data_IF_856496074663
#
_entry.id   IF_856496074663
#
_cell.length_a   1.000
_cell.length_b   1.000
_cell.length_c   1.000
_cell.angle_alpha   90.00
_cell.angle_beta   90.00
_cell.angle_gamma   90.00
#
_symmetry.space_group_name_H-M   'P 1'
#
loop_
_entity.id
_entity.type
_entity.pdbx_description
1 polymer ?
#
# COMPACT_ATOMS: atom_id res chain seq x y z
N UNK A 1 -39.74 0.84 4.91
CA UNK A 1 -40.58 0.62 6.16
C UNK A 1 -39.82 1.09 7.21
N UNK A 2 -39.34 1.95 7.85
CA UNK A 2 -38.58 2.27 8.90
C UNK A 2 -39.29 1.79 10.40
N UNK A 3 -38.72 0.45 10.38
CA UNK A 3 -38.58 -0.34 11.67
C UNK A 3 -38.33 0.72 12.67
N UNK A 4 -38.51 0.64 13.97
CA UNK A 4 -38.45 0.90 15.09
C UNK A 4 -37.58 0.21 15.83
N UNK A 5 -36.11 0.65 15.82
CA UNK A 5 -35.16 -0.70 16.46
C UNK A 5 -35.20 -0.06 18.39
N UNK A 6 -35.51 -1.15 18.49
CA UNK A 6 -35.33 -1.31 20.38
C UNK A 6 -34.25 -2.50 20.57
N UNK A 7 -33.02 -1.97 20.65
CA UNK A 7 -31.60 -2.90 21.18
C UNK A 7 -32.35 -3.45 22.79
N UNK A 8 -32.10 -4.74 23.10
CA UNK A 8 -33.15 -4.86 23.66
C UNK A 8 -32.63 -4.61 25.10
N UNK A 9 -33.55 -5.31 26.13
CA UNK A 9 -33.31 -4.72 27.47
C UNK A 9 -33.65 -3.17 28.40
N UNK A 10 -34.32 -2.72 27.59
CA UNK A 10 -35.19 -1.34 28.91
C UNK A 10 -36.37 -0.76 27.90
N UNK A 11 -37.38 -1.24 28.60
CA UNK A 11 -38.71 -0.74 28.45
C UNK A 11 -39.07 0.65 28.93
N UNK A 12 -37.88 1.37 28.84
CA UNK A 12 -37.97 2.96 29.61
C UNK A 12 -36.84 3.76 28.43
N UNK A 13 -36.86 3.73 27.02
CA UNK A 13 -37.11 4.70 26.40
C UNK A 13 -37.24 4.71 24.81
N UNK A 14 -38.17 4.99 24.91
CA UNK A 14 -38.81 5.75 23.15
C UNK A 14 -37.15 6.70 22.38
N UNK A 15 -36.17 5.94 22.35
CA UNK A 15 -35.40 6.89 21.27
C UNK A 15 -36.46 6.24 19.87
N UNK A 16 -36.38 7.47 19.44
CA UNK A 16 -37.24 7.62 18.24
C UNK A 16 -36.56 7.02 17.04
N UNK A 17 -35.05 6.72 17.09
CA UNK A 17 -34.01 6.32 16.39
C UNK A 17 -34.31 5.36 15.37
N UNK A 18 -34.87 5.12 14.12
CA UNK A 18 -35.15 4.63 13.34
C UNK A 18 -34.03 3.35 13.03
N UNK A 19 -34.26 2.18 12.80
CA UNK A 19 -33.22 1.08 12.27
C UNK A 19 -31.77 1.50 11.76
N UNK A 20 -32.58 2.13 10.86
CA UNK A 20 -30.98 2.56 9.98
C UNK A 20 -30.34 3.95 10.35
N UNK A 21 -30.66 4.35 11.28
CA UNK A 21 -29.95 5.11 12.21
C UNK A 21 -29.05 4.42 13.17
N UNK A 22 -29.57 3.80 13.43
CA UNK A 22 -28.51 3.05 14.69
C UNK A 22 -27.37 2.30 13.93
N UNK A 23 -27.79 1.39 13.02
CA UNK A 23 -26.42 1.02 11.98
C UNK A 23 -25.60 1.74 11.49
N UNK A 24 -26.01 2.69 10.90
CA UNK A 24 -25.06 4.08 10.35
C UNK A 24 -24.52 4.77 11.55
N UNK A 25 -24.98 4.97 12.67
CA UNK A 25 -24.30 6.57 13.52
C UNK A 25 -23.72 5.42 15.29
N UNK A 26 -24.47 4.57 15.26
CA UNK A 26 -24.07 3.64 16.62
C UNK A 26 -23.27 2.53 16.46
N UNK A 27 -22.84 2.04 14.61
CA UNK A 27 -21.96 1.17 14.37
C UNK A 27 -20.83 1.70 13.69
N UNK A 28 -21.34 1.87 11.90
CA UNK A 28 -20.68 2.14 11.19
C UNK A 28 -19.81 3.39 11.27
N UNK A 29 -20.04 4.61 11.74
CA UNK A 29 -19.18 6.00 12.28
C UNK A 29 -18.56 5.21 13.44
N UNK A 30 -19.08 4.47 13.99
CA UNK A 30 -18.00 4.14 15.35
C UNK A 30 -16.71 3.33 14.25
N UNK A 31 -17.19 2.65 13.72
CA UNK A 31 -16.01 1.52 13.19
C UNK A 31 -14.93 2.41 11.71
N UNK A 32 -15.81 3.20 11.46
CA UNK A 32 -15.27 4.14 10.49
C UNK A 32 -14.21 4.80 11.40
N UNK A 33 -14.38 5.50 12.18
CA UNK A 33 -13.68 6.32 13.03
C UNK A 33 -12.72 5.45 14.01
N UNK A 34 -13.28 3.87 14.23
CA UNK A 34 -11.66 3.29 14.64
C UNK A 34 -10.56 3.39 13.85
N UNK A 35 -11.17 2.69 12.02
CA UNK A 35 -10.28 2.54 11.52
C UNK A 35 -9.64 3.50 10.87
N UNK A 36 -10.69 4.74 10.94
CA UNK A 36 -9.24 6.26 10.94
C UNK A 36 -8.40 6.46 12.02
N UNK A 37 -8.00 6.29 13.35
CA UNK A 37 -7.92 6.65 14.48
C UNK A 37 -6.39 5.65 14.07
N UNK A 38 -6.91 3.93 13.52
CA UNK A 38 -6.05 3.10 13.59
C UNK A 38 -4.71 3.71 12.57
N UNK A 39 -5.81 4.02 11.02
CA UNK A 39 -4.55 4.49 9.55
C UNK A 39 -3.88 5.50 10.45
N UNK A 40 -4.56 6.67 11.15
CA UNK A 40 -3.64 7.95 10.91
C UNK A 40 -2.57 7.36 12.88
N UNK A 41 -2.70 5.93 13.31
CA UNK A 41 -1.60 5.80 14.45
C UNK A 41 -0.44 5.24 13.47
N UNK A 42 -0.77 4.35 12.55
CA UNK A 42 -0.15 4.17 11.69
C UNK A 42 0.49 4.58 10.46
N UNK A 43 0.22 5.62 10.15
CA UNK A 43 0.90 5.94 8.76
C UNK A 43 0.90 7.90 9.59
N UNK A 44 2.14 8.37 10.02
CA UNK A 44 2.81 9.12 9.88
C UNK A 44 2.44 10.38 9.06
N UNK A 45 3.35 11.59 9.22
CA UNK A 45 2.72 12.05 8.14
C UNK A 45 4.01 12.17 6.98
N UNK A 46 4.42 11.66 7.00
CA UNK A 46 5.98 11.33 5.40
C UNK A 46 5.32 9.84 4.91
N UNK A 47 4.34 8.90 5.58
CA UNK A 47 3.95 7.94 4.93
C UNK A 47 2.61 8.43 4.41
N UNK A 48 1.75 9.00 5.02
CA UNK A 48 0.83 9.53 4.53
C UNK A 48 1.03 10.54 2.62
N UNK A 49 2.06 11.32 2.98
CA UNK A 49 2.53 12.07 1.90
C UNK A 49 3.08 11.29 0.97
N UNK A 50 3.80 9.96 0.79
CA UNK A 50 4.18 8.98 0.23
C UNK A 50 3.11 8.24 -0.53
N UNK A 51 2.01 7.61 0.38
CA UNK A 51 0.70 7.16 -0.57
C UNK A 51 0.06 7.89 -0.94
N UNK A 52 0.10 9.29 -0.95
CA UNK A 52 -0.75 10.48 -1.46
C UNK A 52 -0.29 10.90 -3.14
N UNK A 53 1.43 10.77 -3.16
CA UNK A 53 2.22 10.86 -4.16
C UNK A 53 1.63 9.09 -5.05
N UNK A 54 1.85 8.53 -4.23
CA UNK A 54 1.79 7.13 -5.30
C UNK A 54 0.25 6.88 -6.26
N UNK A 55 -0.91 7.53 -5.25
CA UNK A 55 -1.86 8.00 -5.61
C UNK A 55 -2.65 8.98 -6.82
N UNK A 56 -1.04 10.10 -6.78
CA UNK A 56 -1.32 11.01 -7.60
C UNK A 56 -0.80 10.19 -9.28
N UNK A 57 0.31 9.34 -9.68
CA UNK A 57 0.80 8.98 -10.53
C UNK A 57 -0.24 7.47 -10.66
N UNK A 58 -1.79 7.30 -10.02
CA UNK A 58 -2.60 6.67 -11.01
C UNK A 58 -3.33 6.97 -12.28
N UNK A 59 -3.17 6.15 -13.31
CA UNK A 59 -3.82 6.50 -14.64
C UNK A 59 -4.58 6.69 -14.66
N UNK A 60 -5.81 5.84 -13.70
CA UNK A 60 -6.98 5.87 -13.98
C UNK A 60 -7.88 6.95 -13.76
N UNK A 61 -8.73 7.04 -14.84
CA UNK A 61 -9.98 8.38 -15.44
C UNK A 61 -9.04 9.37 -15.90
N UNK A 62 -7.92 9.17 -16.85
CA UNK A 62 -7.10 9.94 -17.64
C UNK A 62 -6.32 10.44 -16.56
N UNK A 63 -5.72 9.99 -15.97
CA UNK A 63 -4.90 10.68 -14.68
C UNK A 63 -5.42 11.83 -13.81
N UNK A 64 -6.99 11.24 -13.48
CA UNK A 64 -8.01 12.25 -12.86
C UNK A 64 -7.28 12.87 -11.16
N UNK A 65 -6.19 12.05 -11.03
CA UNK A 65 -5.61 12.26 -9.60
C UNK A 65 -4.27 13.27 -9.46
N UNK A 66 -4.08 13.27 -10.67
CA UNK A 66 -2.11 13.60 -11.07
C UNK A 66 -2.44 15.54 -10.72
N UNK A 67 -1.34 15.12 -9.69
CA UNK A 67 -1.18 16.53 -8.75
C UNK A 67 0.54 16.11 -9.30
N UNK A 68 1.33 17.12 -9.24
CA UNK A 68 2.57 17.32 -9.09
C UNK A 68 3.70 17.35 -8.14
N UNK A 69 2.47 18.13 -7.56
CA UNK A 69 3.17 18.48 -6.51
C UNK A 69 3.40 17.52 -5.33
N UNK A 70 2.31 16.90 -5.15
CA UNK A 70 2.31 15.16 -4.36
C UNK A 70 3.07 14.44 -5.25
N UNK A 71 3.58 14.39 -6.40
CA UNK A 71 4.57 13.47 -6.93
C UNK A 71 6.06 13.93 -6.49
N UNK A 72 6.07 15.20 -6.35
CA UNK A 72 7.97 15.78 -6.29
C UNK A 72 8.02 15.43 -4.81
N UNK A 73 6.42 15.20 -3.71
CA UNK A 73 6.75 15.35 -2.01
C UNK A 73 7.44 13.46 -2.52
N UNK A 74 6.58 12.63 -3.06
CA UNK A 74 6.74 10.92 -3.52
C UNK A 74 8.92 11.02 -3.80
N UNK A 75 9.25 12.05 -4.31
CA UNK A 75 10.13 11.68 -4.91
C UNK A 75 11.35 12.01 -3.91
N UNK A 76 11.07 13.08 -3.09
CA UNK A 76 11.72 13.41 -2.27
C UNK A 76 11.97 12.25 -0.90
N UNK A 77 10.76 11.42 -0.48
CA UNK A 77 11.11 10.30 0.04
C UNK A 77 11.99 9.74 -0.13
N UNK A 78 12.84 9.56 -1.34
CA UNK A 78 13.89 8.71 -1.78
C UNK A 78 15.08 9.44 -1.97
N UNK A 79 16.19 9.69 -0.99
CA UNK A 79 17.02 10.71 -1.62
C UNK A 79 18.29 10.05 -2.10
N UNK A 80 18.17 8.95 -2.19
CA UNK A 80 19.30 7.91 -2.93
C UNK A 80 18.86 7.53 -4.05
N UNK A 81 17.35 8.07 -4.56
CA UNK A 81 17.65 7.67 -6.17
C UNK A 81 17.33 9.05 -6.73
N UNK A 82 17.28 9.95 -6.34
CA UNK A 82 16.47 11.21 -6.63
C UNK A 82 17.76 12.39 -5.68
N UNK A 83 18.62 12.95 -6.36
CA UNK A 83 19.31 14.19 -6.05
C UNK A 83 18.90 15.28 -6.50
N UNK A 84 19.22 16.58 -6.01
CA UNK A 84 18.66 17.67 -6.52
C UNK A 84 18.34 17.85 -7.76
N UNK A 85 19.28 17.55 -8.70
CA UNK A 85 19.44 17.69 -10.27
C UNK A 85 18.23 16.86 -10.40
N UNK A 86 18.00 15.63 -10.26
CA UNK A 86 17.24 14.50 -11.18
C UNK A 86 15.92 15.03 -10.50
N UNK A 87 15.61 15.77 -9.02
CA UNK A 87 14.38 16.48 -8.67
C UNK A 87 13.44 16.77 -9.72
N UNK A 88 14.77 18.33 -10.42
CA UNK A 88 14.43 19.49 -11.15
C UNK A 88 14.07 18.96 -12.20
N UNK A 89 15.18 18.02 -12.89
CA UNK A 89 14.91 17.24 -14.40
C UNK A 89 13.24 16.53 -14.06
N UNK A 90 12.79 15.26 -13.02
CA UNK A 90 11.58 15.22 -13.11
C UNK A 90 10.07 15.45 -13.32
N UNK A 91 10.84 17.37 -12.44
CA UNK A 91 9.73 18.28 -12.34
C UNK A 91 9.24 18.20 -13.97
N UNK A 92 10.12 18.72 -14.51
CA UNK A 92 9.95 19.04 -16.40
C UNK A 92 9.46 17.64 -16.78
N UNK A 93 10.19 16.29 -16.82
CA UNK A 93 9.57 15.52 -17.83
C UNK A 93 8.21 15.41 -17.02
N UNK A 94 7.35 15.75 -15.60
CA UNK A 94 5.82 15.76 -15.27
C UNK A 94 5.48 16.51 -16.51
N UNK A 95 5.24 17.51 -16.47
CA UNK A 95 5.01 18.62 -17.29
C UNK A 95 4.42 17.82 -18.05
N UNK A 96 5.55 17.43 -19.52
CA UNK A 96 5.46 16.76 -20.55
C UNK A 96 4.62 15.67 -20.55
N UNK A 97 4.82 14.70 -19.38
CA UNK A 97 4.81 13.63 -19.37
C UNK A 97 2.73 13.53 -19.52
N UNK A 98 2.66 14.55 -18.41
CA UNK A 98 0.95 14.40 -18.36
C UNK A 98 0.23 15.02 -19.42
N UNK A 99 0.35 16.12 -20.37
CA UNK A 99 0.25 16.23 -21.59
C UNK A 99 0.11 15.14 -22.76
N UNK A 100 1.30 14.13 -22.73
CA UNK A 100 1.51 13.13 -23.25
C UNK A 100 0.69 12.18 -23.09
N UNK A 101 0.35 12.25 -21.95
CA UNK A 101 -0.67 10.76 -21.62
C UNK A 101 -1.93 10.96 -21.61
N UNK A 102 -2.07 12.23 -21.53
CA UNK A 102 -3.96 12.90 -21.74
C UNK A 102 -3.88 12.73 -23.21
N UNK A 103 -3.48 13.13 -24.27
CA UNK A 103 -3.04 12.99 -25.73
C UNK A 103 -3.91 12.50 -26.79
N UNK A 104 -4.54 11.83 -25.89
CA UNK A 104 -5.97 10.95 -26.80
C UNK A 104 -5.13 10.06 -27.06
N UNK A 105 -3.86 9.52 -26.98
CA UNK A 105 -3.39 7.77 -27.53
C UNK A 105 -3.78 6.61 -26.82
N UNK A 106 -4.47 6.12 -27.53
CA UNK A 106 -5.00 4.62 -27.40
C UNK A 106 -4.39 4.09 -26.62
N UNK A 107 -3.13 3.89 -26.87
CA UNK A 107 -2.46 3.39 -25.63
C UNK A 107 -2.60 3.72 -24.42
N UNK A 108 -2.58 4.48 -23.59
CA UNK A 108 -3.07 5.08 -22.59
C UNK A 108 -4.21 5.47 -21.77
N UNK A 109 -5.54 4.90 -22.97
CA UNK A 109 -6.94 5.75 -22.32
C UNK A 109 -7.05 4.81 -21.71
N UNK A 110 -6.98 3.57 -21.60
CA UNK A 110 -7.80 2.54 -20.93
C UNK A 110 -7.15 1.67 -19.25
N UNK A 111 -5.98 2.51 -19.07
CA UNK A 111 -5.55 1.88 -17.74
C UNK A 111 -5.88 1.83 -16.44
N UNK A 112 -6.25 0.64 -15.96
CA UNK A 112 -6.69 0.72 -14.50
C UNK A 112 -5.86 0.92 -13.76
N UNK A 113 -4.52 0.47 -13.42
CA UNK A 113 -3.63 1.31 -12.52
C UNK A 113 -2.34 1.15 -12.99
N UNK A 114 -1.34 1.49 -12.00
CA UNK A 114 -0.04 1.57 -11.99
C UNK A 114 0.83 0.09 -12.91
N UNK A 115 0.66 -0.92 -12.36
CA UNK A 115 0.85 -1.78 -13.26
C UNK A 115 0.83 -1.76 -14.66
N UNK A 116 -0.62 -1.20 -15.16
CA UNK A 116 -0.48 -1.18 -16.44
C UNK A 116 -0.16 0.26 -17.31
N UNK A 117 0.13 0.78 -16.75
CA UNK A 117 1.04 2.58 -16.56
C UNK A 117 2.64 1.90 -16.97
N UNK A 118 3.08 0.88 -16.16
CA UNK A 118 4.84 0.49 -16.43
C UNK A 118 4.63 -0.16 -17.46
N UNK A 119 3.58 -1.37 -18.11
CA UNK A 119 3.82 -1.75 -19.38
C UNK A 119 3.87 -1.09 -20.56
N UNK A 120 2.62 -0.08 -20.33
CA UNK A 120 2.26 0.85 -21.46
C UNK A 120 3.30 1.85 -21.72
N UNK A 121 4.12 2.44 -21.03
CA UNK A 121 5.09 2.69 -21.03
C UNK A 121 6.84 2.14 -21.56
N UNK A 122 7.05 0.37 -21.44
CA UNK A 122 7.68 -0.44 -21.97
C UNK A 122 7.08 -0.24 -23.62
N UNK A 123 5.92 -0.91 -23.60
CA UNK A 123 5.69 -0.78 -24.91
C UNK A 123 5.61 -0.07 -26.32
N UNK A 124 5.47 1.40 -25.70
CA UNK A 124 5.53 2.59 -25.99
C UNK A 124 6.81 3.21 -26.29
N UNK A 125 7.73 2.48 -25.91
CA UNK A 125 9.29 2.89 -26.00
C UNK A 125 9.79 4.21 -25.19
N UNK A 126 9.03 4.46 -24.33
CA UNK A 126 8.97 5.86 -23.51
C UNK A 126 9.91 5.61 -22.19
N UNK A 127 9.89 4.49 -22.21
CA UNK A 127 10.81 4.41 -20.52
C UNK A 127 12.05 5.31 -20.51
N UNK A 128 12.92 5.37 -21.63
CA UNK A 128 14.34 6.32 -21.77
C UNK A 128 13.81 7.65 -21.76
N UNK A 129 12.76 8.37 -22.32
CA UNK A 129 12.19 9.82 -22.39
C UNK A 129 11.82 10.00 -20.94
N UNK A 130 10.91 9.31 -20.38
CA UNK A 130 10.62 9.61 -18.81
C UNK A 130 10.81 8.71 -17.67
N UNK A 131 12.29 8.74 -17.91
CA UNK A 131 13.67 8.11 -16.88
C UNK A 131 12.83 7.73 -15.63
N UNK A 132 12.72 9.23 -14.92
CA UNK A 132 12.24 9.65 -13.94
C UNK A 132 10.98 9.39 -13.42
N UNK A 133 10.16 9.52 -14.29
CA UNK A 133 8.97 8.91 -13.89
C UNK A 133 8.41 7.69 -13.98
N UNK A 134 9.34 6.64 -15.07
CA UNK A 134 9.18 5.39 -14.43
C UNK A 134 9.66 4.96 -13.81
N UNK A 135 10.79 5.40 -13.13
CA UNK A 135 11.39 4.83 -12.05
C UNK A 135 10.79 5.29 -10.84
N UNK A 136 9.74 6.48 -10.86
CA UNK A 136 8.45 6.33 -9.72
C UNK A 136 7.77 5.71 -9.69
N UNK A 137 7.10 5.39 -11.08
CA UNK A 137 6.49 4.27 -11.19
C UNK A 137 6.84 2.68 -10.53
N UNK A 138 7.91 2.54 -10.88
CA UNK A 138 8.81 1.31 -10.31
C UNK A 138 8.57 1.21 -8.68
N UNK A 139 9.54 2.22 -8.54
CA UNK A 139 9.13 2.30 -6.84
C UNK A 139 7.64 2.22 -5.98
N UNK A 140 6.91 3.13 -6.81
CA UNK A 140 5.43 2.54 -6.78
C UNK A 140 5.12 0.93 -6.53
N UNK A 141 5.23 -0.03 -7.51
CA UNK A 141 5.10 -1.38 -7.42
C UNK A 141 5.74 -1.87 -6.77
N UNK A 142 7.04 -1.94 -6.34
CA UNK A 142 7.56 -2.42 -5.28
C UNK A 142 7.47 -2.18 -3.76
N UNK A 143 6.73 -1.20 -3.48
CA UNK A 143 6.54 -0.59 -1.91
C UNK A 143 5.78 -1.33 -1.25
N UNK A 144 4.25 -1.72 -2.38
CA UNK A 144 3.42 -2.72 -1.49
C UNK A 144 3.75 -4.15 -0.52
N UNK A 145 5.19 -4.41 -2.07
CA UNK A 145 5.22 -5.97 -1.76
C UNK A 145 6.55 -5.43 -0.50
N UNK A 146 7.21 -4.64 -0.21
CA UNK A 146 8.27 -4.01 0.62
C UNK A 146 7.31 -4.65 2.08
N UNK A 147 6.40 -3.28 1.89
CA UNK A 147 5.06 -2.87 3.43
C UNK A 147 5.20 -4.23 3.92
N UNK A 148 4.18 -5.51 2.81
CA UNK A 148 3.48 -6.62 3.19
C UNK A 148 4.56 -7.40 4.01
N UNK A 149 5.87 -7.77 3.26
CA UNK A 149 6.94 -8.51 3.68
C UNK A 149 7.49 -8.40 5.43
N UNK A 150 7.26 -6.82 5.43
CA UNK A 150 7.58 -6.26 6.59
C UNK A 150 6.81 -6.58 7.73
N UNK A 151 5.30 -6.29 7.40
CA UNK A 151 4.30 -6.82 8.07
C UNK A 151 4.41 -8.25 8.72
N UNK A 152 4.32 -9.13 7.91
CA UNK A 152 4.41 -10.72 7.44
C UNK A 152 5.86 -11.17 8.52
N UNK A 153 7.04 -10.51 7.97
CA UNK A 153 7.92 -11.08 8.97
C UNK A 153 7.94 -10.43 10.75
N UNK A 154 7.33 -9.43 11.14
CA UNK A 154 6.50 -9.06 12.45
C UNK A 154 5.61 -9.47 13.04
N UNK A 155 4.79 -10.40 12.25
CA UNK A 155 3.78 -11.01 12.96
C UNK A 155 3.93 -12.09 13.40
N UNK A 156 5.33 -13.06 12.15
CA UNK A 156 5.86 -14.33 12.43
C UNK A 156 6.64 -14.26 13.44
N UNK A 157 7.34 -12.79 13.47
CA UNK A 157 8.53 -12.77 14.83
C UNK A 157 7.30 -12.65 16.24
N UNK A 158 5.94 -11.97 16.40
CA UNK A 158 5.29 -12.08 17.23
C UNK A 158 4.68 -13.59 17.83
N UNK A 159 4.36 -14.40 16.49
CA UNK A 159 3.41 -15.67 16.87
C UNK A 159 5.04 -16.41 17.22
N UNK A 160 6.04 -16.81 16.54
CA UNK A 160 7.16 -17.44 17.56
C UNK A 160 7.48 -16.76 18.65
N UNK A 161 7.67 -15.79 19.18
CA UNK A 161 8.00 -15.35 20.88
C UNK A 161 6.78 -15.42 21.55
N UNK A 162 5.36 -15.52 21.05
CA UNK A 162 4.38 -15.64 21.94
C UNK A 162 3.99 -17.19 22.42
N UNK A 163 4.17 -18.08 21.12
CA UNK A 163 4.24 -19.35 21.36
C UNK A 163 5.14 -19.99 21.87
N UNK A 164 6.17 -19.72 22.43
CA UNK A 164 7.73 -20.65 22.57
C UNK A 164 7.52 -19.74 24.43
N UNK A 165 7.15 -18.46 24.35
CA UNK A 165 7.20 -17.28 25.41
C UNK A 165 8.82 -17.55 25.70
N UNK A 166 9.71 -17.81 25.05
CA UNK A 166 11.30 -18.12 24.83
C UNK A 166 11.59 -16.97 25.11
N UNK A 167 13.12 -16.69 26.24
CA UNK A 167 13.79 -15.70 25.52
C UNK A 167 14.85 -16.16 24.81
N UNK A 168 15.05 -16.42 23.01
CA UNK A 168 15.57 -16.84 22.28
C UNK A 168 16.41 -16.20 21.38
N UNK A 169 17.45 -16.05 21.60
CA UNK A 169 18.77 -15.46 21.17
C UNK A 169 18.50 -14.77 19.35
N UNK A 170 18.79 -13.78 18.93
CA UNK A 170 18.50 -12.92 17.89
C UNK A 170 18.60 -14.00 16.54
N UNK A 171 19.97 -14.92 16.71
CA UNK A 171 20.11 -15.57 15.63
C UNK A 171 19.31 -16.67 15.26
N UNK A 172 18.95 -17.60 16.47
CA UNK A 172 18.04 -18.58 16.48
C UNK A 172 16.62 -17.89 15.73
N UNK A 173 16.32 -16.31 16.98
CA UNK A 173 15.25 -16.58 15.95
C UNK A 173 14.92 -15.45 14.62
N UNK A 174 16.22 -15.39 14.12
CA UNK A 174 16.49 -14.94 12.76
C UNK A 174 16.35 -16.14 11.73
N UNK A 175 16.52 -17.22 11.93
CA UNK A 175 16.87 -18.67 11.36
C UNK A 175 15.22 -19.33 11.52
N UNK A 176 14.54 -19.48 12.50
CA UNK A 176 13.30 -19.75 12.09
C UNK A 176 12.44 -18.76 11.90
N UNK A 177 12.99 -17.15 11.91
CA UNK A 177 11.69 -16.39 11.09
C UNK A 177 11.73 -16.56 9.33
N UNK A 178 13.01 -17.08 8.76
CA UNK A 178 13.49 -17.71 7.38
C UNK A 178 12.41 -18.74 7.06
N UNK A 179 11.93 -20.02 7.57
CA UNK A 179 12.04 -21.19 7.66
C UNK A 179 10.29 -20.98 7.75
N UNK A 180 9.89 -19.75 8.38
CA UNK A 180 8.43 -19.23 8.62
C UNK A 180 7.77 -18.10 7.60
N UNK A 181 8.74 -17.59 6.71
CA UNK A 181 8.12 -16.62 6.54
C UNK A 181 8.25 -17.50 4.35
N UNK A 182 9.04 -18.02 4.83
CA UNK A 182 9.30 -18.96 3.35
C UNK A 182 8.85 -20.84 3.58
N UNK A 183 7.81 -21.03 4.60
CA UNK A 183 7.02 -22.18 4.54
C UNK A 183 6.70 -22.64 3.18
N UNK A 184 6.00 -22.05 1.98
CA UNK A 184 5.84 -22.23 1.12
C UNK A 184 7.31 -22.94 0.34
N UNK A 185 8.37 -22.45 0.96
CA UNK A 185 9.41 -23.08 0.20
C UNK A 185 9.99 -23.75 0.00
N UNK A 186 10.19 -24.23 2.01
CA UNK A 186 10.37 -25.49 2.84
C UNK A 186 9.40 -26.76 2.61
N UNK A 187 8.38 -26.27 2.53
CA UNK A 187 7.30 -27.63 2.12
C UNK A 187 8.17 -28.10 0.80
N UNK A 188 8.44 -27.79 -0.26
CA UNK A 188 8.84 -28.69 -0.80
C UNK A 188 9.63 -29.04 -0.95
N UNK A 189 10.74 -28.90 0.72
CA UNK A 189 12.51 -29.40 0.01
C UNK A 189 11.97 -30.87 1.27
N UNK A 190 12.34 -32.01 0.96
CA UNK A 190 12.09 -33.18 1.90
C UNK A 190 13.23 -33.40 3.03
N UNK A 191 12.52 -34.05 4.17
CA UNK A 191 13.58 -34.00 5.13
C UNK A 191 14.85 -34.11 4.92
N UNK A 192 14.55 -36.11 3.99
CA UNK A 192 15.72 -36.34 3.76
C UNK A 192 17.01 -35.20 3.14
N UNK A 193 16.83 -34.95 2.61
CA UNK A 193 17.51 -33.71 1.68
C UNK A 193 18.35 -32.70 2.87
N UNK A 194 17.78 -32.49 3.68
CA UNK A 194 18.17 -31.52 4.88
C UNK A 194 18.97 -32.26 5.63
N UNK A 195 18.37 -33.00 5.85
CA UNK A 195 18.86 -34.56 7.17
C UNK A 195 20.60 -34.60 6.45
N UNK A 196 20.72 -35.09 5.17
CA UNK A 196 21.78 -35.33 4.47
C UNK A 196 22.72 -34.29 4.59
N UNK A 197 22.32 -32.95 4.44
CA UNK A 197 23.47 -31.59 4.67
C UNK A 197 23.66 -31.40 6.13
N UNK A 198 23.65 -31.68 7.40
CA UNK A 198 24.16 -31.73 8.62
C UNK A 198 24.57 -32.95 9.38
#
# INVERSE_FOLDING_TARGET
>A
MDESYFPGKSKRKSSGVCYSHYLRVDIFYVVIDVLLQELNDRFDAVSSDLLLGMASLNPANSFANFDKGRIMILAKCYPNEFDEVQIRDLSYQLDTFIVHMRAGNPKFSNLQGISDLAKALVEANLVETYSYVYLLVKLTLILPVATATVERAFLSMKQIKNKERNSMGDQYLNDYLVCYIEHDVFTNVSNDVIMDCF
#
